data_IF_331173162329
#
_entry.id   IF_331173162329
#
_cell.length_a   1.000
_cell.length_b   1.000
_cell.length_c   1.000
_cell.angle_alpha   90.00
_cell.angle_beta   90.00
_cell.angle_gamma   90.00
#
_symmetry.space_group_name_H-M   'P 1'
#
loop_
_entity.id
_entity.type
_entity.pdbx_description
1 polymer ?
#
# COMPACT_ATOMS: atom_id res chain seq x y z
N UNK A 1 -16.43 4.08 -3.04
CA UNK A 1 -14.94 4.00 -4.19
C UNK A 1 -14.44 3.85 -3.36
N UNK A 2 -13.65 2.58 -2.98
CA UNK A 2 -12.72 2.00 -2.81
C UNK A 2 -11.44 2.81 -3.56
N UNK A 3 -10.55 3.20 -3.10
CA UNK A 3 -9.24 3.30 -4.19
C UNK A 3 -8.17 2.38 -3.67
N UNK A 4 -7.78 1.52 -5.23
CA UNK A 4 -6.47 1.06 -4.99
C UNK A 4 -5.50 2.03 -5.00
N UNK A 5 -4.51 1.52 -4.15
CA UNK A 5 -2.97 2.50 -4.20
C UNK A 5 -2.05 1.48 -4.21
N UNK A 6 -1.23 1.65 -4.85
CA UNK A 6 0.09 0.99 -4.91
C UNK A 6 1.84 1.65 -4.51
N UNK A 7 2.51 1.13 -3.69
CA UNK A 7 3.80 1.60 -3.22
C UNK A 7 4.70 0.64 -3.57
N UNK A 8 5.85 1.30 -4.36
CA UNK A 8 6.71 0.48 -4.71
C UNK A 8 8.41 0.94 -3.56
N UNK A 9 8.92 0.19 -3.32
CA UNK A 9 9.88 0.28 -2.08
C UNK A 9 11.49 -0.44 -2.49
N UNK A 10 12.66 -0.40 -2.10
CA UNK A 10 13.47 -1.38 -1.85
C UNK A 10 12.86 -2.50 -1.02
N UNK A 11 12.35 -2.20 -0.06
CA UNK A 11 11.23 -3.10 0.90
C UNK A 11 10.42 -3.45 1.19
N UNK A 12 9.55 -4.71 1.45
CA UNK A 12 7.97 -4.54 1.56
C UNK A 12 7.96 -3.77 2.85
N UNK A 13 8.72 -3.72 3.68
CA UNK A 13 8.13 -2.70 5.09
C UNK A 13 7.94 -1.07 4.27
N UNK A 14 9.03 -0.59 3.65
CA UNK A 14 9.07 0.53 2.72
C UNK A 14 7.31 0.91 2.27
N UNK A 15 7.68 -0.08 1.60
CA UNK A 15 5.98 -0.09 0.35
C UNK A 15 4.72 -0.21 1.24
N UNK A 16 4.99 -0.81 2.11
CA UNK A 16 3.91 -0.77 3.38
C UNK A 16 3.50 0.19 4.25
N UNK A 17 4.21 0.57 4.37
CA UNK A 17 4.61 1.67 4.95
C UNK A 17 4.24 2.71 4.45
N UNK A 18 4.11 3.63 3.25
CA UNK A 18 3.60 4.79 2.27
C UNK A 18 2.70 4.14 2.31
N UNK A 19 1.58 2.69 2.02
CA UNK A 19 0.07 2.73 1.93
C UNK A 19 -0.15 2.99 3.45
N UNK A 20 0.02 3.10 4.57
CA UNK A 20 -0.34 2.89 6.09
C UNK A 20 -0.20 4.37 5.86
N UNK A 21 1.00 5.07 5.51
CA UNK A 21 0.81 6.79 5.77
C UNK A 21 -0.42 7.53 4.75
N UNK A 22 -0.86 7.29 3.35
CA UNK A 22 -1.76 7.55 2.91
C UNK A 22 -2.97 6.64 3.43
N UNK A 23 -3.36 5.81 3.56
CA UNK A 23 -4.22 5.54 4.30
C UNK A 23 -4.62 6.00 5.94
N UNK A 24 -3.69 6.55 6.42
CA UNK A 24 -3.77 7.44 8.27
C UNK A 24 -4.41 8.88 7.45
N UNK A 25 -3.46 9.31 5.91
CA UNK A 25 -3.57 10.22 5.47
C UNK A 25 -4.98 10.87 5.21
N UNK A 26 -5.89 9.94 4.20
CA UNK A 26 -7.56 10.42 4.25
C UNK A 26 -8.31 9.17 5.30
N UNK A 27 -7.77 8.91 6.87
CA UNK A 27 -8.46 8.54 7.58
C UNK A 27 -9.01 7.47 7.29
N UNK A 28 -8.31 6.17 5.99
CA UNK A 28 -9.36 5.16 5.45
C UNK A 28 -8.17 4.19 6.07
N UNK A 29 -9.16 2.78 6.58
CA UNK A 29 -8.59 1.41 6.51
C UNK A 29 -7.84 1.31 5.21
N UNK A 30 -6.70 0.72 5.47
CA UNK A 30 -6.03 0.09 3.67
C UNK A 30 -5.56 -1.91 3.91
N UNK A 31 -6.16 -2.30 2.92
CA UNK A 31 -5.54 -3.82 2.97
C UNK A 31 -4.88 -4.03 1.78
N UNK A 32 -3.75 -4.70 2.05
CA UNK A 32 -2.95 -5.11 1.33
C UNK A 32 -3.47 -6.28 0.02
N UNK A 33 -3.66 -5.95 -0.77
CA UNK A 33 -4.27 -7.38 -1.96
C UNK A 33 -3.39 -8.09 -2.20
N UNK A 34 -2.00 -7.35 -2.95
CA UNK A 34 -1.29 -7.76 -3.82
C UNK A 34 0.10 -7.08 -3.07
N UNK A 35 1.35 -8.80 -3.31
CA UNK A 35 2.46 -7.69 -2.80
C UNK A 35 3.33 -8.31 -3.78
N UNK A 36 3.76 -7.67 -4.59
CA UNK A 36 5.14 -8.36 -5.58
C UNK A 36 6.25 -7.88 -5.35
N UNK A 37 7.57 -8.58 -5.70
CA UNK A 37 8.72 -8.89 -4.91
C UNK A 37 9.41 -8.98 -5.95
N UNK A 38 9.30 -8.73 -7.40
CA UNK A 38 10.81 -8.67 -7.95
C UNK A 38 11.68 -7.88 -8.20
N UNK A 39 12.56 -7.87 -7.94
CA UNK A 39 13.82 -6.91 -8.06
C UNK A 39 13.61 -5.89 -7.07
N UNK A 40 12.25 -4.94 -7.10
CA UNK A 40 11.62 -4.35 -5.95
C UNK A 40 10.18 -4.62 -5.54
N UNK A 41 10.30 -4.43 -4.26
CA UNK A 41 8.44 -4.46 -3.33
C UNK A 41 7.77 -3.86 -3.61
N UNK A 42 7.15 -4.12 -4.89
CA UNK A 42 5.63 -3.68 -4.98
C UNK A 42 4.47 -3.74 -4.28
N UNK A 43 4.04 -3.34 -3.76
CA UNK A 43 3.07 -3.96 -2.78
C UNK A 43 1.72 -2.62 -3.45
N UNK A 44 0.65 -3.25 -3.57
CA UNK A 44 -1.13 -2.85 -3.70
C UNK A 44 -2.02 -3.22 -2.81
N UNK A 45 -2.36 -2.13 -2.35
CA UNK A 45 -3.61 -2.09 -1.19
C UNK A 45 -4.31 -1.31 -1.61
N UNK A 46 -6.27 -1.51 -1.33
CA UNK A 46 -6.96 -0.96 -1.34
C UNK A 46 -7.26 -0.55 0.01
N UNK A 47 -7.91 1.10 -0.16
CA UNK A 47 -8.19 1.70 0.51
C UNK A 47 -9.83 1.60 0.86
N UNK A 48 -10.58 1.40 1.71
CA UNK A 48 -11.75 2.07 2.50
C UNK A 48 -12.11 2.86 3.60
N UNK A 49 -13.36 2.89 3.85
CA UNK A 49 -13.60 3.62 5.09
C UNK A 49 -13.81 2.81 5.99
#
# INVERSE_FOLDING_TARGET
MAQTVSATSLTLDGAVSKIARQAKQQGDHFRVISADTNNYAHVTAELYK
#
